data_IF_338148891763
#
_entry.id   IF_338148891763
#
_cell.length_a   1.000
_cell.length_b   1.000
_cell.length_c   1.000
_cell.angle_alpha   90.00
_cell.angle_beta   90.00
_cell.angle_gamma   90.00
#
_symmetry.space_group_name_H-M   'P 1'
#
loop_
_entity.id
_entity.type
_entity.pdbx_description
1 polymer ?
#
# COMPACT_ATOMS: atom_id res chain seq x y z
N UNK A 1 -9.49 14.30 30.37
CA UNK A 1 -8.55 13.43 30.71
C UNK A 1 -7.77 13.44 29.21
N UNK A 2 -6.52 14.43 29.31
CA UNK A 2 -5.97 14.92 28.08
C UNK A 2 -5.32 13.60 27.46
N UNK A 3 -5.01 12.71 26.86
CA UNK A 3 -3.91 11.64 26.42
C UNK A 3 -2.75 12.72 25.79
N UNK A 4 -1.83 12.63 26.68
CA UNK A 4 -0.50 13.51 26.73
C UNK A 4 -0.01 12.50 25.05
N UNK A 5 0.35 12.99 24.06
CA UNK A 5 0.88 12.29 23.03
C UNK A 5 2.21 12.21 23.35
N UNK A 6 3.13 11.48 24.14
CA UNK A 6 4.53 11.15 24.15
C UNK A 6 5.57 11.75 22.75
N UNK A 7 6.28 13.32 23.02
CA UNK A 7 6.65 13.53 21.66
C UNK A 7 8.05 12.06 21.38
N UNK A 8 7.69 12.02 20.16
CA UNK A 8 8.36 10.45 19.44
C UNK A 8 9.24 10.96 19.18
N UNK A 9 10.74 11.42 20.08
CA UNK A 9 11.74 11.58 19.74
C UNK A 9 12.57 10.76 18.23
N UNK A 10 13.55 11.56 17.31
CA UNK A 10 13.67 10.77 16.25
C UNK A 10 14.62 10.04 16.84
N UNK A 11 15.03 8.87 16.17
CA UNK A 11 16.00 7.90 17.08
C UNK A 11 15.62 6.70 18.30
N UNK A 12 14.57 7.31 18.61
CA UNK A 12 13.13 5.80 19.92
C UNK A 12 12.73 5.07 18.92
N UNK A 13 12.84 3.63 20.07
CA UNK A 13 11.99 2.47 19.35
C UNK A 13 10.72 2.65 18.79
N UNK A 14 10.22 3.65 18.98
CA UNK A 14 8.70 3.86 18.27
C UNK A 14 9.16 4.66 17.10
N UNK A 15 9.94 4.80 16.88
CA UNK A 15 9.93 5.30 15.82
C UNK A 15 10.06 4.66 14.30
N UNK A 16 11.38 3.83 14.91
CA UNK A 16 11.91 2.39 14.62
C UNK A 16 11.21 1.59 14.15
N UNK A 17 10.10 0.97 14.87
CA UNK A 17 8.84 0.36 14.87
C UNK A 17 7.75 0.80 13.98
N UNK A 18 7.44 2.18 13.62
CA UNK A 18 6.55 2.84 12.86
C UNK A 18 7.10 2.69 11.32
N UNK A 19 8.13 3.29 11.28
CA UNK A 19 8.88 2.64 9.97
C UNK A 19 8.49 1.59 10.04
N UNK A 20 9.37 0.16 10.26
CA UNK A 20 9.18 -1.18 10.25
C UNK A 20 7.47 -1.66 9.55
N UNK A 21 6.41 -1.06 10.57
CA UNK A 21 5.36 -0.98 9.96
C UNK A 21 5.25 -0.13 8.60
N UNK A 22 5.27 0.77 8.52
CA UNK A 22 5.46 1.44 6.77
C UNK A 22 5.79 0.92 5.74
N UNK A 23 7.01 0.47 6.22
CA UNK A 23 7.72 -0.53 5.04
C UNK A 23 6.80 -1.78 4.55
N UNK A 24 6.28 -2.65 5.80
CA UNK A 24 5.95 -3.94 5.77
C UNK A 24 4.30 -3.64 5.06
N UNK A 25 3.81 -2.61 5.22
CA UNK A 25 2.56 -2.07 4.89
C UNK A 25 2.36 -2.11 2.95
N UNK A 26 3.79 -1.10 3.16
CA UNK A 26 4.03 -1.17 1.54
C UNK A 26 4.38 -2.15 1.07
N UNK A 27 5.37 -3.37 1.24
CA UNK A 27 5.82 -4.54 0.61
C UNK A 27 4.45 -5.09 1.00
N UNK A 28 3.29 -5.56 1.61
CA UNK A 28 2.58 -6.19 1.83
C UNK A 28 1.56 -5.42 0.29
N UNK A 29 1.34 -4.35 -0.04
CA UNK A 29 0.43 -3.48 -1.21
C UNK A 29 1.33 -3.89 -2.28
N UNK A 30 2.39 -4.05 -2.72
CA UNK A 30 3.32 -4.44 -3.74
C UNK A 30 2.64 -5.42 -4.17
N UNK A 31 3.08 -6.57 -3.17
CA UNK A 31 2.66 -7.68 -3.58
C UNK A 31 1.68 -8.37 -3.69
N UNK A 32 0.09 -7.64 -3.31
CA UNK A 32 -0.65 -7.37 -3.40
C UNK A 32 -1.23 -7.11 -5.10
N UNK A 33 -0.33 -5.53 -5.42
CA UNK A 33 -0.06 -5.50 -6.72
C UNK A 33 0.00 -6.48 -7.32
N UNK A 34 1.06 -7.40 -7.32
CA UNK A 34 1.85 -8.24 -8.13
C UNK A 34 0.72 -9.29 -8.70
N UNK A 35 -0.06 -9.99 -7.68
CA UNK A 35 -0.95 -10.80 -7.68
C UNK A 35 -2.22 -10.22 -8.47
N UNK A 36 -2.85 -8.83 -8.15
CA UNK A 36 -4.19 -8.36 -8.44
C UNK A 36 -4.14 -8.10 -10.12
N UNK A 37 -2.49 -7.96 -10.09
CA UNK A 37 -2.11 -7.30 -12.00
C UNK A 37 -1.86 -9.21 -12.47
N UNK A 38 -1.68 -9.94 -11.78
CA UNK A 38 -1.26 -11.37 -12.60
C UNK A 38 -2.48 -11.91 -12.78
N UNK A 39 -3.26 -11.64 -11.78
CA UNK A 39 -4.85 -12.77 -11.92
C UNK A 39 -5.99 -11.44 -13.20
N UNK A 40 -5.54 -10.18 -13.52
CA UNK A 40 -6.35 -9.52 -13.89
C UNK A 40 -5.40 -9.58 -15.45
N UNK A 41 -4.30 -10.31 -15.73
CA UNK A 41 -3.87 -10.51 -17.06
C UNK A 41 -4.19 -11.66 -17.33
N UNK A 42 -4.51 -12.91 -16.32
CA UNK A 42 -5.32 -14.49 -16.76
C UNK A 42 -6.63 -14.03 -17.21
N UNK A 43 -7.30 -13.01 -17.07
CA UNK A 43 -8.84 -12.49 -17.16
C UNK A 43 -8.40 -11.77 -18.63
N UNK A 44 -7.79 -10.59 -18.80
CA UNK A 44 -7.98 -10.19 -19.68
C UNK A 44 -7.45 -10.88 -21.24
N UNK A 45 -6.95 -12.22 -20.94
CA UNK A 45 -6.54 -13.21 -21.82
C UNK A 45 -7.44 -14.54 -22.19
N UNK A 46 -8.67 -14.05 -21.23
CA UNK A 46 -9.29 -15.19 -21.13
C UNK A 46 -8.61 -16.92 -20.94
N UNK A 47 -7.74 -17.03 -20.15
CA UNK A 47 -7.34 -18.12 -20.19
C UNK A 47 -8.14 -18.96 -18.74
N UNK A 48 -8.16 -20.26 -18.74
CA UNK A 48 -9.22 -21.18 -17.93
C UNK A 48 -8.58 -21.25 -16.63
N UNK A 49 -7.04 -21.03 -16.47
CA UNK A 49 -6.38 -20.93 -14.84
C UNK A 49 -5.11 -20.53 -15.23
N UNK A 50 -4.68 -19.68 -13.84
CA UNK A 50 -3.82 -18.92 -13.70
C UNK A 50 -3.02 -19.64 -12.37
N UNK A 51 -1.46 -20.66 -12.58
CA UNK A 51 -1.03 -21.37 -11.24
C UNK A 51 -2.19 -22.19 -10.91
N UNK A 52 -3.13 -22.87 -11.62
CA UNK A 52 -3.92 -23.69 -10.88
C UNK A 52 -5.03 -23.45 -10.06
N UNK A 53 -5.09 -21.56 -10.37
CA UNK A 53 -6.74 -21.39 -10.21
C UNK A 53 -7.29 -20.52 -11.15
N UNK A 54 -8.80 -20.04 -10.92
CA UNK A 54 -9.49 -19.15 -11.95
C UNK A 54 -8.57 -18.03 -11.72
N UNK A 55 -8.49 -16.83 -12.81
CA UNK A 55 -7.61 -15.83 -12.54
C UNK A 55 -8.25 -14.85 -11.85
N UNK A 56 -9.58 -14.53 -12.20
CA UNK A 56 -10.82 -13.52 -10.99
C UNK A 56 -10.15 -13.10 -9.42
N UNK A 57 -10.26 -15.34 -9.09
CA UNK A 57 -9.84 -15.16 -7.52
C UNK A 57 -8.36 -14.38 -7.21
N UNK A 58 -7.52 -14.82 -8.06
CA UNK A 58 -6.62 -14.58 -8.39
C UNK A 58 -6.00 -13.05 -7.91
N UNK A 59 -7.13 -12.11 -8.77
CA UNK A 59 -6.99 -10.70 -9.47
C UNK A 59 -7.93 -10.34 -7.60
N UNK A 60 -8.92 -11.01 -7.63
CA UNK A 60 -9.80 -10.35 -6.19
C UNK A 60 -8.64 -10.66 -4.76
N UNK A 61 -8.14 -11.82 -4.44
CA UNK A 61 -7.29 -11.68 -3.19
C UNK A 61 -6.26 -10.51 -3.43
N UNK A 62 -5.68 -10.45 -4.65
CA UNK A 62 -4.53 -9.17 -5.21
C UNK A 62 -5.27 -7.76 -4.41
N UNK A 63 -6.39 -7.76 -5.30
CA UNK A 63 -6.95 -6.04 -5.25
C UNK A 63 -7.44 -6.22 -3.55
N UNK A 64 -8.17 -7.07 -2.89
CA UNK A 64 -8.30 -6.90 -1.43
C UNK A 64 -6.90 -6.90 -0.88
N UNK A 65 -6.13 -7.01 -0.51
CA UNK A 65 -4.70 -6.78 -0.62
C UNK A 65 -3.91 -5.46 -0.72
N UNK A 66 -4.43 -5.05 -1.86
CA UNK A 66 -3.81 -3.86 -2.28
C UNK A 66 -4.53 -2.55 -1.54
N UNK A 67 -5.48 -2.89 -1.45
CA UNK A 67 -6.50 -2.16 -1.56
C UNK A 67 -6.65 -1.81 0.63
N UNK A 68 -6.21 -2.78 1.35
CA UNK A 68 -6.61 -3.61 2.55
C UNK A 68 -5.15 -2.59 3.10
N UNK A 69 -4.41 -3.31 2.17
CA UNK A 69 -2.66 -2.34 2.75
C UNK A 69 -2.64 -0.60 3.10
N UNK A 70 -2.98 -0.71 1.60
CA UNK A 70 -3.85 1.38 1.99
C UNK A 70 -4.73 2.08 2.92
N UNK A 71 -6.17 1.13 3.29
CA UNK A 71 -6.82 1.05 3.86
C UNK A 71 -6.04 0.84 5.72
N UNK A 72 -5.25 0.11 5.66
CA UNK A 72 -4.49 -0.19 7.05
C UNK A 72 -3.70 0.71 7.15
N UNK A 73 -2.99 1.59 6.26
CA UNK A 73 -2.22 2.60 6.59
C UNK A 73 -2.78 4.21 7.04
N UNK A 74 -4.17 4.52 6.69
CA UNK A 74 -5.10 5.41 6.67
C UNK A 74 -5.39 5.00 8.50
N UNK A 75 -5.54 3.64 8.70
CA UNK A 75 -6.46 3.15 9.78
C UNK A 75 -4.79 3.96 11.34
N UNK A 76 -3.71 3.16 10.78
CA UNK A 76 -2.70 3.17 11.49
C UNK A 76 -1.83 4.73 11.57
N UNK A 77 -2.47 5.78 10.49
CA UNK A 77 -2.28 6.96 10.60
C UNK A 77 -0.63 7.53 11.28
N UNK A 78 -0.58 8.18 12.15
CA UNK A 78 1.07 8.65 12.73
C UNK A 78 2.06 6.87 12.77
N UNK A 79 1.36 6.23 13.54
CA UNK A 79 1.67 4.56 13.86
C UNK A 79 2.44 3.93 12.36
N UNK A 80 2.19 4.51 10.96
CA UNK A 80 2.62 4.13 9.96
C UNK A 80 3.46 5.45 9.14
N UNK A 81 4.03 6.03 9.85
CA UNK A 81 4.65 7.60 9.40
C UNK A 81 6.00 6.55 9.20
N UNK A 82 7.05 7.23 8.10
CA UNK A 82 8.18 6.81 7.85
C UNK A 82 9.12 7.88 8.21
N UNK A 83 8.17 8.82 8.55
CA UNK A 83 9.25 10.02 8.59
C UNK A 83 8.00 10.80 9.97
N UNK A 84 9.11 11.01 11.38
CA UNK A 84 8.14 11.51 12.83
C UNK A 84 9.10 12.72 12.95
N UNK A 85 8.42 13.62 12.91
CA UNK A 85 8.92 14.82 12.87
C UNK A 85 7.89 15.85 14.00
N UNK A 86 8.42 16.12 14.76
CA UNK A 86 7.84 17.33 16.26
C UNK A 86 7.64 17.30 15.66
N UNK A 87 5.71 17.92 16.73
CA UNK A 87 4.91 18.41 16.79
C UNK A 87 4.23 19.79 16.04
N UNK A 88 5.63 20.55 16.32
CA UNK A 88 5.94 21.84 15.65
C UNK A 88 6.72 22.15 14.71
N UNK A 89 6.86 21.11 13.39
CA UNK A 89 7.59 20.74 12.34
C UNK A 89 6.31 20.31 11.08
N UNK A 90 6.17 21.13 10.32
CA UNK A 90 5.71 21.26 9.22
C UNK A 90 6.52 19.65 7.98
N UNK A 91 5.56 18.93 8.06
CA UNK A 91 6.01 17.89 7.27
C UNK A 91 6.75 18.20 5.48
N UNK A 92 8.25 18.24 5.44
CA UNK A 92 8.04 18.62 3.78
C UNK A 92 6.87 18.06 2.97
N UNK A 93 6.64 18.68 1.73
CA UNK A 93 5.64 17.92 0.47
C UNK A 93 6.29 16.26 0.50
N UNK A 94 7.72 16.36 0.47
CA UNK A 94 8.56 14.89 -0.03
C UNK A 94 8.14 13.98 1.18
N UNK A 95 8.05 13.98 2.49
CA UNK A 95 7.50 12.98 3.61
C UNK A 95 5.98 13.29 3.47
N UNK A 96 5.56 14.28 3.43
CA UNK A 96 3.55 14.17 3.34
C UNK A 96 3.45 12.83 2.45
N UNK A 97 4.21 13.18 0.71
CA UNK A 97 3.76 11.95 -0.40
C UNK A 97 4.61 10.64 -0.03
N UNK A 98 5.54 10.48 1.13
CA UNK A 98 5.37 9.18 1.38
C UNK A 98 4.81 8.53 2.47
N UNK A 99 4.41 9.62 3.42
CA UNK A 99 3.71 8.77 4.77
C UNK A 99 2.03 9.03 4.48
N UNK A 100 1.73 9.63 3.32
CA UNK A 100 0.28 9.56 3.28
C UNK A 100 -0.38 9.37 2.05
N UNK A 101 0.49 9.52 0.83
CA UNK A 101 0.20 8.94 -0.78
C UNK A 101 1.00 7.71 -0.89
N UNK A 102 2.55 6.91 -0.26
CA UNK A 102 2.67 6.45 -1.08
C UNK A 102 1.84 4.60 -0.58
N UNK A 103 1.12 4.46 -0.59
CA UNK A 103 -0.10 3.38 -0.31
C UNK A 103 -1.06 3.58 -1.30
N UNK A 104 -1.59 4.66 -1.52
CA UNK A 104 -2.84 5.25 -2.42
C UNK A 104 -2.00 5.08 -4.00
N UNK A 105 -0.25 5.31 -4.16
CA UNK A 105 0.41 5.50 -5.09
C UNK A 105 0.31 4.02 -6.27
N UNK A 106 1.12 2.63 -4.96
CA UNK A 106 0.40 1.76 -5.46
C UNK A 106 -1.16 1.32 -5.80
N UNK A 107 -2.16 1.67 -5.08
CA UNK A 107 -3.44 1.25 -5.62
C UNK A 107 -3.22 1.93 -7.10
N UNK A 108 -3.11 3.41 -7.25
CA UNK A 108 -3.50 3.69 -8.50
C UNK A 108 -2.22 2.82 -9.41
N UNK A 109 -1.15 2.85 -9.50
CA UNK A 109 -0.14 2.23 -10.33
C UNK A 109 -0.93 0.79 -10.31
N UNK A 110 -1.28 -0.04 -9.50
CA UNK A 110 -2.81 -1.19 -9.84
C UNK A 110 -3.47 -0.79 -11.08
N UNK A 111 -4.33 0.08 -10.57
CA UNK A 111 -4.83 0.40 -11.82
C UNK A 111 -4.65 0.79 -12.83
N UNK A 112 -3.76 1.64 -13.44
CA UNK A 112 -2.69 1.77 -14.27
C UNK A 112 -2.47 0.87 -15.13
N UNK A 113 -2.19 -0.02 -14.22
CA UNK A 113 -1.55 -1.56 -15.06
C UNK A 113 -2.75 -2.35 -15.48
N UNK A 114 -4.18 -2.15 -14.55
CA UNK A 114 -4.99 -2.56 -15.12
C UNK A 114 -5.41 -2.51 -16.79
N UNK A 115 -5.36 -0.86 -16.60
CA UNK A 115 -5.64 -0.57 -17.92
C UNK A 115 -5.07 -1.30 -19.01
N UNK A 116 -3.75 -0.77 -18.40
CA UNK A 116 -2.61 -0.98 -19.69
C UNK A 116 -2.39 -2.20 -20.04
N UNK A 117 -3.21 -3.36 -19.26
CA UNK A 117 -3.14 -5.00 -19.64
C UNK A 117 -4.45 -4.85 -20.59
N UNK A 118 -5.20 -4.28 -20.30
CA UNK A 118 -6.88 -4.25 -21.32
C UNK A 118 -6.70 -3.91 -22.38
N UNK A 119 -6.01 -2.79 -22.33
CA UNK A 119 -5.82 -2.18 -23.85
C UNK A 119 -4.79 -2.80 -24.63
N UNK A 120 -4.07 -3.88 -23.94
CA UNK A 120 -3.46 -4.67 -25.22
C UNK A 120 -4.08 -5.74 -25.48
N UNK A 121 -5.43 -6.38 -24.84
CA UNK A 121 -5.20 -7.74 -25.01
C UNK A 121 -7.08 -7.29 -25.45
N UNK A 122 -7.20 -6.00 -26.05
CA UNK A 122 -8.77 -5.69 -26.25
C UNK A 122 -8.47 -4.67 -28.01
#
# INVERSE_FOLDING_TARGET
MSTQQVPVAPGSEAAERSRLVAITVAVVGLVGMFVALLGWTGVAKDVDSTIGLPPWLIFVVGAVVVVGAAVFDLAAGARSDVYVVAPDQQLTTMQFILNKLAPWIIVALTVVGMIAIWLRHH
#
